data_IF_698870750409
#
_entry.id   IF_698870750409
#
_cell.length_a   1.000
_cell.length_b   1.000
_cell.length_c   1.000
_cell.angle_alpha   90.00
_cell.angle_beta   90.00
_cell.angle_gamma   90.00
#
_symmetry.space_group_name_H-M   'P 1'
#
loop_
_entity.id
_entity.type
_entity.pdbx_description
1 polymer ?
#
# COMPACT_ATOMS: atom_id res chain seq x y z
N UNK A 1 29.91 -0.24 -38.73
CA UNK A 1 28.89 0.67 -37.82
C UNK A 1 27.01 0.13 -37.62
N UNK A 2 27.27 -0.76 -36.40
CA UNK A 2 26.09 -1.43 -36.11
C UNK A 2 25.54 -0.27 -35.29
N UNK A 3 24.33 -0.27 -35.32
CA UNK A 3 23.62 0.43 -34.76
C UNK A 3 23.11 -0.37 -33.32
N UNK A 4 23.28 -0.15 -32.07
CA UNK A 4 22.79 -1.23 -30.88
C UNK A 4 21.06 -0.76 -30.87
N UNK A 5 20.72 -2.24 -31.18
CA UNK A 5 18.75 -2.13 -30.89
C UNK A 5 18.99 -1.62 -29.35
N UNK A 6 17.84 -0.96 -28.95
CA UNK A 6 17.25 -0.91 -27.88
C UNK A 6 16.34 -2.22 -27.42
N UNK A 7 16.85 -3.01 -26.18
CA UNK A 7 15.84 -3.48 -25.80
C UNK A 7 14.22 -3.67 -25.66
N UNK A 8 13.46 -4.22 -26.09
CA UNK A 8 12.51 -4.10 -26.02
C UNK A 8 11.67 -5.01 -25.40
N UNK A 9 11.22 -5.15 -24.27
CA UNK A 9 10.48 -6.54 -23.79
C UNK A 9 10.96 -6.91 -22.24
N UNK A 10 9.67 -6.23 -21.09
CA UNK A 10 9.67 -7.35 -20.04
C UNK A 10 10.59 -7.02 -18.86
N UNK A 11 10.32 -7.23 -17.92
CA UNK A 11 10.74 -7.60 -16.71
C UNK A 11 11.22 -5.96 -15.49
N UNK A 12 10.20 -4.96 -15.63
CA UNK A 12 10.59 -4.22 -14.71
C UNK A 12 10.18 -4.18 -12.87
N UNK A 13 9.79 -5.29 -12.99
CA UNK A 13 9.19 -6.29 -11.70
C UNK A 13 10.61 -6.58 -11.29
N UNK A 14 11.67 -7.41 -12.01
CA UNK A 14 13.02 -7.79 -11.42
C UNK A 14 13.75 -6.38 -10.21
N UNK A 15 13.09 -4.98 -10.43
CA UNK A 15 13.71 -3.92 -9.76
C UNK A 15 13.79 -3.41 -8.52
N UNK A 16 12.20 -4.40 -8.29
CA UNK A 16 11.73 -4.77 -6.12
C UNK A 16 12.25 -5.54 -5.55
N UNK A 17 12.86 -6.72 -6.22
CA UNK A 17 13.06 -8.01 -5.71
C UNK A 17 14.04 -8.16 -4.47
N UNK A 18 14.91 -7.76 -5.44
CA UNK A 18 16.47 -7.59 -4.39
C UNK A 18 16.84 -5.82 -4.01
N UNK A 19 15.92 -5.03 -3.57
CA UNK A 19 16.69 -3.68 -2.68
C UNK A 19 16.35 -4.12 -1.20
N UNK A 20 17.45 -3.50 -0.60
CA UNK A 20 17.04 -3.68 0.81
C UNK A 20 17.49 -2.12 0.84
N UNK A 21 16.58 -1.84 2.30
CA UNK A 21 16.78 -0.43 2.88
C UNK A 21 17.19 -0.57 4.07
N UNK A 22 18.10 -0.50 4.57
CA UNK A 22 18.92 -0.34 5.62
C UNK A 22 19.04 -2.01 6.18
N UNK A 23 19.14 -3.24 5.07
CA UNK A 23 18.98 -4.36 5.51
C UNK A 23 17.56 -5.18 6.34
N UNK A 24 16.67 -4.54 5.48
CA UNK A 24 15.61 -5.13 5.54
C UNK A 24 14.89 -5.68 4.40
N UNK A 25 14.90 -7.17 3.89
CA UNK A 25 13.97 -6.78 2.57
C UNK A 25 12.96 -6.08 2.38
N UNK A 26 12.19 -5.38 1.33
CA UNK A 26 11.43 -4.45 1.46
C UNK A 26 10.20 -5.86 1.46
N UNK A 27 9.88 -6.93 0.77
CA UNK A 27 9.11 -8.18 1.00
C UNK A 27 8.32 -7.90 2.14
N UNK A 28 9.16 -8.35 3.35
CA UNK A 28 8.90 -8.29 4.57
C UNK A 28 8.58 -7.53 5.03
N UNK A 29 9.15 -6.24 4.89
CA UNK A 29 8.40 -4.48 5.02
C UNK A 29 6.75 -4.54 4.80
N UNK A 30 6.73 -5.24 3.37
CA UNK A 30 5.56 -4.65 2.58
C UNK A 30 3.89 -5.89 3.56
N UNK A 31 4.78 -6.99 3.82
CA UNK A 31 4.28 -8.05 4.40
C UNK A 31 3.68 -7.56 5.35
N UNK A 32 4.48 -7.05 6.53
CA UNK A 32 4.04 -6.19 7.75
C UNK A 32 2.90 -5.25 7.40
N UNK A 33 3.18 -4.16 6.62
CA UNK A 33 2.20 -3.35 6.48
C UNK A 33 0.69 -3.67 6.34
N UNK A 34 0.89 -5.02 5.35
CA UNK A 34 -0.89 -5.71 5.00
C UNK A 34 -0.88 -6.08 6.21
N UNK A 35 -0.18 -6.91 7.03
CA UNK A 35 -0.95 -7.85 8.20
C UNK A 35 -1.53 -6.21 8.85
N UNK A 36 -1.16 -5.12 9.13
CA UNK A 36 -0.84 -4.06 10.16
C UNK A 36 -2.33 -3.50 9.56
N UNK A 37 -2.19 -3.28 8.30
CA UNK A 37 -3.52 -2.79 7.61
C UNK A 37 -4.47 -3.19 8.00
N UNK A 38 -4.44 -4.93 7.78
CA UNK A 38 -5.87 -5.91 7.88
C UNK A 38 -6.27 -5.60 9.42
N UNK A 39 -5.38 -6.26 10.39
CA UNK A 39 -5.75 -5.98 11.56
C UNK A 39 -5.89 -4.65 12.30
N UNK A 40 -5.65 -4.05 11.87
CA UNK A 40 -5.98 -2.37 12.53
C UNK A 40 -7.33 -1.31 11.79
N UNK A 41 -7.71 -2.26 10.49
CA UNK A 41 -8.82 -1.97 9.80
C UNK A 41 -9.76 -1.04 10.62
N UNK A 42 -10.22 -1.88 11.55
CA UNK A 42 -11.53 -1.42 12.27
C UNK A 42 -11.10 -0.06 12.86
N UNK A 43 -10.04 -0.44 13.83
CA UNK A 43 -9.44 0.92 14.31
C UNK A 43 -9.25 2.00 13.71
N UNK A 44 -8.66 1.87 12.18
CA UNK A 44 -8.54 2.86 11.20
C UNK A 44 -9.43 3.62 10.63
N UNK A 45 -10.47 2.65 10.46
CA UNK A 45 -12.46 3.02 9.95
C UNK A 45 -12.75 3.70 11.42
N UNK A 46 -12.61 5.05 11.58
CA UNK A 46 -13.20 5.69 12.92
C UNK A 46 -14.39 5.82 12.75
N UNK A 47 -15.29 6.12 11.91
CA UNK A 47 -16.81 6.24 11.41
C UNK A 47 -17.43 5.34 11.05
N UNK A 48 -16.55 3.76 10.50
CA UNK A 48 -16.95 2.85 10.39
C UNK A 48 -18.28 2.89 9.16
N UNK A 49 -17.55 3.09 8.06
CA UNK A 49 -18.20 3.68 6.78
C UNK A 49 -17.67 2.22 6.03
N UNK A 50 -17.10 1.57 6.32
CA UNK A 50 -16.34 0.65 5.71
C UNK A 50 -14.84 0.42 5.04
N UNK A 51 -14.50 2.09 4.66
CA UNK A 51 -13.82 2.56 4.22
C UNK A 51 -12.63 3.12 4.89
N UNK A 52 -10.98 3.03 5.01
CA UNK A 52 -10.54 3.97 5.57
C UNK A 52 -9.90 4.91 4.96
N UNK A 53 -10.30 6.61 4.79
CA UNK A 53 -10.05 7.81 4.28
C UNK A 53 -8.64 8.57 4.37
N UNK A 54 -8.20 9.40 4.10
CA UNK A 54 -7.43 10.04 4.35
C UNK A 54 -7.50 10.98 5.70
N UNK A 55 -8.71 11.69 5.74
CA UNK A 55 -8.66 12.60 6.66
C UNK A 55 -8.69 11.12 8.17
N UNK A 56 -9.12 10.14 8.22
CA UNK A 56 -8.55 9.09 9.24
C UNK A 56 -7.57 8.67 9.60
N UNK A 57 -6.71 8.85 8.47
CA UNK A 57 -5.50 8.11 9.00
C UNK A 57 -4.30 9.56 9.47
N UNK A 58 -4.86 10.71 9.08
CA UNK A 58 -4.00 12.04 9.55
C UNK A 58 -4.66 11.99 11.00
N UNK A 59 -5.65 11.72 11.12
CA UNK A 59 -6.28 11.73 12.83
C UNK A 59 -5.51 10.97 13.52
N UNK A 60 -5.12 9.64 13.18
CA UNK A 60 -4.34 8.31 13.88
C UNK A 60 -3.06 9.13 13.64
N UNK A 61 -2.43 9.52 13.11
CA UNK A 61 -0.86 10.23 13.19
C UNK A 61 -1.13 11.22 13.97
N UNK A 62 -2.28 12.23 14.00
CA UNK A 62 -2.18 13.10 14.71
C UNK A 62 -2.11 12.36 16.49
N UNK A 63 -2.63 11.45 16.95
CA UNK A 63 -3.03 10.80 17.84
C UNK A 63 -1.43 10.29 18.41
N UNK A 64 -1.30 10.44 19.75
CA UNK A 64 -0.01 10.29 20.50
C UNK A 64 -0.09 8.84 20.76
N UNK A 65 -1.21 7.78 20.51
CA UNK A 65 -0.51 6.29 21.21
C UNK A 65 0.08 5.51 20.47
N UNK A 66 0.14 5.67 18.52
CA UNK A 66 0.58 4.79 17.88
C UNK A 66 2.36 4.52 18.58
N UNK A 67 2.57 3.26 18.36
CA UNK A 67 4.04 2.90 18.16
C UNK A 67 4.97 3.46 17.11
N UNK A 68 6.15 4.05 17.09
CA UNK A 68 6.81 4.77 16.08
C UNK A 68 6.73 3.64 14.93
N UNK A 69 6.90 2.47 14.74
CA UNK A 69 6.65 1.22 13.57
C UNK A 69 5.62 1.74 13.08
N UNK A 70 3.74 1.47 13.85
CA UNK A 70 2.82 1.50 13.03
C UNK A 70 2.29 2.98 13.02
N UNK A 71 2.82 3.92 13.31
CA UNK A 71 3.35 5.67 12.40
C UNK A 71 3.42 5.52 11.19
N UNK A 72 4.80 4.54 11.31
CA UNK A 72 5.10 4.63 9.74
C UNK A 72 4.80 3.72 8.70
N UNK A 73 3.78 2.78 9.07
CA UNK A 73 2.84 2.16 8.45
C UNK A 73 1.64 2.75 8.27
N UNK A 74 1.02 3.64 9.01
CA UNK A 74 0.17 4.51 8.76
C UNK A 74 0.57 5.71 8.10
N UNK A 75 1.51 6.20 7.84
CA UNK A 75 2.08 7.20 6.97
C UNK A 75 2.42 6.76 5.78
N UNK A 76 2.72 5.10 5.59
CA UNK A 76 2.93 5.01 3.93
C UNK A 76 1.62 4.64 3.33
N UNK A 77 0.45 3.82 4.65
CA UNK A 77 -0.69 3.67 3.76
C UNK A 77 -1.85 5.42 3.42
N UNK A 78 -1.16 6.14 3.97
CA UNK A 78 -1.61 7.72 3.81
C UNK A 78 -0.86 8.23 2.14
N UNK A 79 0.40 8.00 2.00
CA UNK A 79 0.99 8.31 0.94
C UNK A 79 0.87 7.69 -0.01
N UNK A 80 -0.08 6.28 0.31
CA UNK A 80 -0.32 5.78 -1.34
C UNK A 80 -1.39 5.13 -1.04
N UNK A 81 -2.75 5.92 -0.41
CA UNK A 81 -3.95 6.11 -0.63
C UNK A 81 -4.43 6.16 -1.65
N UNK A 82 -3.87 6.51 -3.14
CA UNK A 82 -4.86 6.63 -3.97
C UNK A 82 -4.40 5.68 -4.97
N UNK A 83 -3.16 5.00 -5.00
CA UNK A 83 -2.38 3.74 -5.40
C UNK A 83 -3.57 2.68 -5.14
N UNK A 84 -3.69 2.41 -3.61
CA UNK A 84 -4.00 1.68 -2.60
C UNK A 84 -5.61 1.27 -3.28
N UNK A 85 -6.42 2.62 -3.32
CA UNK A 85 -8.06 3.17 -3.67
C UNK A 85 -8.25 2.61 -5.14
N UNK A 86 -7.21 2.93 -6.04
CA UNK A 86 -6.80 2.32 -7.52
C UNK A 86 -6.66 1.19 -7.72
N UNK A 87 -6.69 0.17 -6.86
CA UNK A 87 -6.12 -0.83 -7.67
C UNK A 87 -7.09 -2.00 -7.27
N UNK A 88 -8.48 -1.72 -6.58
CA UNK A 88 -9.54 -2.17 -7.15
C UNK A 88 -10.65 -1.89 -7.37
N UNK A 89 -11.02 -0.97 -8.57
CA UNK A 89 -12.19 -0.18 -8.97
C UNK A 89 -12.99 -1.54 -9.08
N UNK A 90 -14.53 -2.21 -9.18
CA UNK A 90 -14.96 -2.79 -9.50
C UNK A 90 -16.08 -1.63 -10.32
N UNK A 91 -16.57 -2.17 -11.81
CA UNK A 91 -17.25 -1.05 -12.47
C UNK A 91 -19.01 -0.31 -11.66
N UNK A 92 -19.11 -0.88 -10.27
CA UNK A 92 -20.33 -0.78 -9.86
C UNK A 92 -19.89 -0.74 -8.58
N UNK A 93 -19.17 -0.01 -7.97
CA UNK A 93 -18.61 0.31 -6.50
C UNK A 93 -18.93 1.82 -6.89
N UNK A 94 -19.62 2.53 -6.29
CA UNK A 94 -20.57 4.01 -6.28
C UNK A 94 -19.31 4.62 -5.75
N UNK A 95 -18.57 5.19 -5.27
CA UNK A 95 -16.93 5.82 -4.80
C UNK A 95 -17.17 6.04 -3.94
N UNK A 96 -16.81 5.17 -2.94
CA UNK A 96 -16.17 5.24 -1.55
C UNK A 96 -14.78 6.16 -1.88
N UNK A 97 -15.17 7.34 -0.56
CA UNK A 97 -14.01 8.34 0.12
C UNK A 97 -12.63 7.24 0.68
N UNK A 98 -11.87 6.43 -0.09
CA UNK A 98 -10.64 5.55 0.93
C UNK A 98 -10.75 4.29 0.17
N UNK A 99 -10.12 3.86 1.15
CA UNK A 99 -9.05 2.24 1.09
C UNK A 99 -9.99 1.29 1.96
N UNK A 100 -10.34 0.09 0.91
CA UNK A 100 -11.27 -0.77 1.13
C UNK A 100 -10.69 -2.11 1.84
N UNK A 101 -11.15 -2.58 2.36
CA UNK A 101 -10.16 -4.00 2.78
C UNK A 101 -9.80 -4.87 0.97
N UNK A 102 -10.57 -4.61 0.32
CA UNK A 102 -10.18 -5.32 -1.22
C UNK A 102 -9.14 -4.69 -1.88
N UNK A 103 -9.13 -3.56 -1.66
CA UNK A 103 -8.36 -2.58 -2.44
C UNK A 103 -6.98 -2.88 -1.64
N UNK A 104 -6.69 -3.06 -0.48
CA UNK A 104 -5.66 -3.43 0.26
C UNK A 104 -4.87 -5.04 -0.12
N UNK A 105 -5.87 -6.07 -0.12
CA UNK A 105 -5.63 -7.03 -0.99
C UNK A 105 -5.24 -6.70 -1.92
N UNK A 106 -5.42 -6.16 -2.84
CA UNK A 106 -5.02 -6.25 -4.54
C UNK A 106 -3.92 -5.21 -4.73
N UNK A 107 -3.13 -4.33 -4.37
CA UNK A 107 -2.81 -3.27 -4.13
C UNK A 107 -1.38 -4.24 -3.12
N UNK A 108 -1.30 -5.16 -2.16
CA UNK A 108 -0.57 -5.74 -2.06
C UNK A 108 -0.39 -6.84 -2.64
N UNK A 109 -1.18 -7.55 -3.59
CA UNK A 109 -1.03 -8.88 -4.13
C UNK A 109 -0.30 -8.00 -5.77
N UNK A 110 -0.61 -7.39 -6.53
CA UNK A 110 0.32 -6.67 -7.41
C UNK A 110 1.45 -6.02 -7.09
N UNK A 111 1.61 -5.68 -5.78
CA UNK A 111 2.76 -5.65 -5.60
C UNK A 111 3.86 -6.54 -5.40
N UNK A 112 3.76 -7.34 -4.50
CA UNK A 112 4.09 -8.55 -4.23
C UNK A 112 4.46 -9.50 -5.08
N UNK A 113 3.89 -9.24 -6.73
CA UNK A 113 3.94 -10.18 -7.48
C UNK A 113 4.97 -9.71 -8.94
N UNK A 114 5.45 -8.72 -7.92
CA UNK A 114 6.78 -7.54 -8.50
C UNK A 114 8.14 -7.52 -8.42
N UNK A 115 7.45 -8.27 -6.82
CA UNK A 115 8.89 -8.68 -6.37
C UNK A 115 9.40 -9.91 -6.50
#
# INVERSE_FOLDING_TARGET
MKRASKPEGDDESSWYAQRTTGGLRISDTLDEIKAFAYRAFDELDIDRDGFISRSELEAVLAGRTLASRERSFVSFLLRRLEDIESAYKEEWTQGGEGISRADIQEYFKKILSKV
#
